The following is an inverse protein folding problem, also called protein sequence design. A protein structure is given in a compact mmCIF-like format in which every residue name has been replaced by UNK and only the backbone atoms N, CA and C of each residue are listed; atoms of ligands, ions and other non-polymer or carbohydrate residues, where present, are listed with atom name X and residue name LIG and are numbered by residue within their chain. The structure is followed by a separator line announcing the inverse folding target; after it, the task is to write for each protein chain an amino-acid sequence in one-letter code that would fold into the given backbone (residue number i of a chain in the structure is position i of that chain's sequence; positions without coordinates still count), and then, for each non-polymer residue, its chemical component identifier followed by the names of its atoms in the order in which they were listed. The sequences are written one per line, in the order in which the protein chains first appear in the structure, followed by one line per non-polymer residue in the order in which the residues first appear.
data_IF_502245273458
#
_entry.id   IF_502245273458
#
_cell.length_a   1.000
_cell.length_b   1.000
_cell.length_c   1.000
_cell.angle_alpha   90.00
_cell.angle_beta   90.00
_cell.angle_gamma   90.00
#
_symmetry.space_group_name_H-M   'P 1'
#
loop_
_entity.id
_entity.type
_entity.pdbx_description
1 polymer ?
#
# COMPACT_ATOMS: atom_id res chain seq x y z
N UNK A 1 -7.62 -4.22 -12.83
CA UNK A 1 -6.37 -3.53 -12.61
C UNK A 1 -7.77 -2.48 -11.49
N UNK A 2 -7.39 -2.53 -10.03
CA UNK A 2 -7.82 -1.21 -9.47
C UNK A 2 -7.02 -0.37 -9.25
N UNK A 3 -8.00 1.38 -9.49
CA UNK A 3 -7.27 2.31 -9.24
C UNK A 3 -7.17 2.36 -7.77
N UNK A 4 -5.99 2.30 -6.83
CA UNK A 4 -5.35 2.74 -5.53
C UNK A 4 -4.93 3.39 -5.37
N UNK A 5 -5.20 4.67 -4.31
CA UNK A 5 -4.78 5.78 -3.78
C UNK A 5 -3.93 5.41 -2.53
N UNK A 6 -3.09 5.72 -2.45
CA UNK A 6 -1.59 5.86 -1.28
C UNK A 6 -1.68 7.13 -1.12
N UNK A 7 -2.11 7.43 0.44
CA UNK A 7 -1.34 8.53 0.93
C UNK A 7 -0.75 8.88 2.24
N UNK A 8 0.61 9.34 1.91
CA UNK A 8 1.92 10.19 3.33
C UNK A 8 1.14 10.09 4.10
N UNK A 9 1.85 10.48 5.32
CA UNK A 9 1.30 11.07 6.34
C UNK A 9 1.59 12.86 6.43
N UNK A 10 2.29 12.86 5.12
CA UNK A 10 2.39 14.18 4.89
C UNK A 10 0.92 14.99 4.16
N UNK A 11 0.34 14.36 3.68
CA UNK A 11 -0.79 14.55 2.44
C UNK A 11 -0.49 13.95 1.19
N UNK A 12 0.84 13.99 0.95
CA UNK A 12 0.82 13.90 -0.63
C UNK A 12 0.18 12.30 -0.59
N UNK A 13 -0.35 12.07 -2.60
CA UNK A 13 -1.35 11.32 -3.00
C UNK A 13 -0.68 10.50 -4.03
N UNK A 14 -0.24 9.29 -4.16
CA UNK A 14 0.13 8.68 -5.01
C UNK A 14 -0.88 7.51 -5.42
N UNK A 15 -1.43 7.63 -6.64
CA UNK A 15 -2.31 7.01 -7.20
C UNK A 15 -1.99 6.14 -8.25
N UNK A 16 -1.78 4.73 -8.38
CA UNK A 16 -1.36 3.67 -9.10
C UNK A 16 -2.66 2.72 -9.50
N UNK A 17 -2.23 1.65 -10.70
CA UNK A 17 -2.96 0.81 -11.15
C UNK A 17 -2.73 -0.47 -10.60
N UNK A 18 -3.25 -1.38 -9.99
CA UNK A 18 -2.98 -2.69 -9.12
C UNK A 18 -4.07 -3.76 -9.68
N UNK A 19 -2.96 -4.54 -10.22
CA UNK A 19 -3.58 -5.94 -10.67
C UNK A 19 -4.46 -7.07 -9.35
N UNK A 20 -5.80 -6.93 -9.86
CA UNK A 20 -7.12 -7.61 -9.36
C UNK A 20 -5.94 -8.93 -8.75
N UNK A 21 -6.26 -9.19 -7.16
CA UNK A 21 -5.66 -10.26 -6.66
C UNK A 21 -4.07 -9.96 -6.15
N UNK A 22 -3.66 -8.96 -6.07
CA UNK A 22 -2.26 -8.36 -5.49
C UNK A 22 -2.78 -7.75 -4.20
N UNK A 23 -1.81 -7.76 -3.10
CA UNK A 23 -2.50 -7.29 -2.01
C UNK A 23 -2.03 -5.34 -1.73
N UNK A 24 -3.00 -4.81 -1.02
CA UNK A 24 -2.40 -3.61 -1.16
C UNK A 24 -0.42 -3.17 -0.69
N UNK A 25 -0.22 -3.85 0.09
CA UNK A 25 1.24 -4.05 0.52
C UNK A 25 2.24 -4.09 -0.61
N UNK A 26 2.30 -4.95 -1.56
CA UNK A 26 2.38 -5.76 -2.60
C UNK A 26 2.62 -4.30 -3.73
N UNK A 27 1.50 -3.60 -3.81
CA UNK A 27 1.10 -2.83 -4.81
C UNK A 27 1.54 -1.63 -4.56
N UNK A 28 1.94 -1.36 -3.31
CA UNK A 28 2.92 0.01 -2.69
C UNK A 28 4.33 -0.43 -3.07
N UNK A 29 4.75 -1.97 -2.73
CA UNK A 29 6.15 -2.05 -2.95
C UNK A 29 6.52 -1.79 -4.42
N UNK A 30 5.35 -2.54 -5.43
CA UNK A 30 5.78 -2.78 -6.78
C UNK A 30 5.63 -1.03 -7.87
N UNK A 31 4.94 -0.29 -6.40
CA UNK A 31 5.31 1.14 -7.42
C UNK A 31 5.97 2.40 -7.27
N UNK A 32 6.91 1.66 -5.92
CA UNK A 32 7.79 2.46 -5.23
C UNK A 32 6.95 3.87 -4.30
N UNK A 33 5.71 3.54 -3.77
CA UNK A 33 5.17 3.87 -2.86
C UNK A 33 6.02 4.25 -1.43
N UNK A 34 6.43 5.47 -1.00
CA UNK A 34 7.34 5.43 0.26
C UNK A 34 6.50 5.01 1.67
N UNK A 35 6.67 4.92 2.33
CA UNK A 35 6.27 4.73 3.95
C UNK A 35 5.88 3.08 4.28
N UNK A 36 6.13 2.43 3.48
CA UNK A 36 5.39 1.09 3.31
C UNK A 36 7.12 -0.16 2.88
N UNK A 37 7.09 -0.14 4.40
CA UNK A 37 8.48 -1.43 3.85
C UNK A 37 7.95 -2.77 3.67
N UNK A 38 7.09 -3.20 4.46
CA UNK A 38 7.03 -4.71 3.94
C UNK A 38 7.64 -6.08 4.25
N UNK A 39 8.65 -6.03 5.03
CA UNK A 39 9.97 -6.70 5.69
C UNK A 39 9.59 -8.03 5.50
N UNK A 40 8.54 -8.62 5.69
CA UNK A 40 8.39 -9.92 6.02
C UNK A 40 7.71 -10.57 4.64
N UNK A 41 7.77 -9.73 3.64
CA UNK A 41 7.38 -10.38 2.37
C UNK A 41 5.68 -10.52 2.03
N UNK A 42 4.98 -9.96 3.31
CA UNK A 42 3.56 -10.27 3.33
C UNK A 42 3.10 -11.52 4.18
N UNK A 43 4.28 -12.33 5.27
CA UNK A 43 4.67 -13.33 6.09
C UNK A 43 3.23 -12.48 7.46
N UNK A 44 2.77 -11.95 7.53
CA UNK A 44 2.23 -10.61 8.61
C UNK A 44 2.93 -11.36 10.39
N UNK A 45 3.95 -10.77 9.35
CA UNK A 45 5.07 -11.05 11.25
C UNK A 45 6.00 -9.43 11.42
N UNK A 46 5.55 -8.63 10.07
CA UNK A 46 6.55 -7.45 10.54
C UNK A 46 6.06 -6.41 11.58
N UNK A 47 4.62 -6.25 10.80
CA UNK A 47 3.69 -5.15 10.78
C UNK A 47 4.41 -3.76 10.13
N UNK A 48 5.15 -3.81 9.33
CA UNK A 48 5.66 -2.38 8.84
C UNK A 48 5.48 -1.99 7.25
N UNK A 49 4.15 -3.00 7.03
CA UNK A 49 3.00 -2.49 5.86
C UNK A 49 1.88 -2.11 6.58
N UNK A 50 1.98 -1.82 7.79
CA UNK A 50 0.74 -1.09 8.41
C UNK A 50 0.34 0.35 7.79
N UNK A 51 -1.02 -0.01 7.46
CA UNK A 51 -2.12 1.54 6.74
C UNK A 51 -2.82 1.74 7.27
N UNK A 52 -3.95 2.85 7.30
CA UNK A 52 -5.24 3.02 7.12
C UNK A 52 -5.74 3.43 6.62
N UNK A 53 -6.81 2.38 6.31
CA UNK A 53 -8.02 2.32 5.38
C UNK A 53 -8.91 3.66 5.61
N UNK A 54 -9.22 4.25 4.52
CA UNK A 54 -10.20 5.52 4.81
C UNK A 54 -11.52 5.02 4.67
N UNK A 55 -12.19 5.74 5.58
CA UNK A 55 -13.55 5.04 6.17
C UNK A 55 -14.31 4.95 5.03
N UNK A 56 -14.46 5.81 4.03
CA UNK A 56 -15.35 5.11 3.00
C UNK A 56 -15.32 4.43 2.07
N UNK A 57 -14.11 3.62 2.67
CA UNK A 57 -14.27 1.59 2.03
C UNK A 57 -14.52 1.17 2.91
#
# INVERSE_FOLDING_TARGET
MARITYVEYNGAAHTVEVATGTSLMEGALGNGIPGIDGDCGGHAACATCHIYVDAAW
#
